data_IF_552034407794
#
_entry.id   IF_552034407794
#
_cell.length_a   1.000
_cell.length_b   1.000
_cell.length_c   1.000
_cell.angle_alpha   90.00
_cell.angle_beta   90.00
_cell.angle_gamma   90.00
#
_symmetry.space_group_name_H-M   'P 1'
#
loop_
_entity.id
_entity.type
_entity.pdbx_description
1 polymer ?
#
# COMPACT_ATOMS: atom_id res chain seq x y z
N UNK A 1 12.37 -6.50 -10.09
CA UNK A 1 12.09 -5.58 -8.12
C UNK A 1 10.56 -6.06 -7.89
N UNK A 2 10.78 -6.65 -6.75
CA UNK A 2 9.01 -7.42 -6.70
C UNK A 2 7.87 -5.85 -6.24
N UNK A 3 7.02 -5.70 -6.84
CA UNK A 3 6.12 -4.39 -6.54
C UNK A 3 5.20 -5.33 -5.41
N UNK A 4 4.95 -5.08 -4.19
CA UNK A 4 3.75 -5.31 -2.93
C UNK A 4 3.13 -4.07 -2.76
N UNK A 5 1.74 -4.43 -2.56
CA UNK A 5 0.90 -3.78 -1.75
C UNK A 5 1.38 -3.60 0.12
N UNK A 6 1.76 -2.35 0.45
CA UNK A 6 2.20 -2.56 2.05
C UNK A 6 0.65 -2.03 2.95
N UNK A 7 0.53 -2.30 4.08
CA UNK A 7 -0.70 -2.00 4.90
C UNK A 7 -0.03 -1.52 6.32
N UNK A 8 -0.90 -0.76 6.31
CA UNK A 8 -0.06 0.45 8.12
C UNK A 8 -1.36 0.86 8.85
N UNK A 9 -1.30 0.52 10.08
CA UNK A 9 -2.45 0.59 10.85
C UNK A 9 -1.75 1.98 11.74
N UNK A 10 -2.37 2.37 12.25
CA UNK A 10 -2.09 3.21 13.75
C UNK A 10 -3.15 4.68 13.79
N UNK A 11 -3.07 5.23 14.79
CA UNK A 11 -3.91 6.97 15.11
C UNK A 11 -3.38 7.76 14.44
N UNK A 12 -1.86 7.57 13.74
CA UNK A 12 -1.75 8.55 12.82
C UNK A 12 -2.78 9.09 11.65
N UNK A 13 -2.78 8.05 11.35
CA UNK A 13 -3.93 7.66 9.96
C UNK A 13 -5.71 7.62 10.70
N UNK A 14 -6.53 9.10 10.85
CA UNK A 14 -7.68 8.79 11.27
C UNK A 14 -8.32 8.05 11.49
N UNK A 15 -9.39 7.96 12.19
CA UNK A 15 -10.26 7.08 12.42
C UNK A 15 -11.11 6.71 11.04
N UNK A 16 -10.69 5.72 10.30
CA UNK A 16 -10.74 5.26 9.26
C UNK A 16 -10.17 4.23 8.56
N UNK A 17 -9.85 3.74 7.05
CA UNK A 17 -9.70 2.85 6.31
C UNK A 17 -7.88 2.77 6.57
N UNK A 18 -7.30 1.71 6.86
CA UNK A 18 -5.97 1.32 7.13
C UNK A 18 -5.03 1.84 6.00
N UNK A 19 -4.00 2.77 6.14
CA UNK A 19 -3.45 3.50 4.47
C UNK A 19 -2.60 1.97 4.23
N UNK A 20 -2.65 2.53 2.98
CA UNK A 20 -1.60 1.67 1.70
C UNK A 20 -0.87 2.20 1.42
N UNK A 21 0.37 1.42 0.75
CA UNK A 21 1.20 2.12 -0.38
C UNK A 21 1.81 1.16 -1.46
N UNK A 22 1.99 1.14 -2.39
CA UNK A 22 3.27 0.61 -3.37
C UNK A 22 4.58 0.34 -2.23
N UNK A 23 5.38 -0.57 -2.24
CA UNK A 23 6.34 -0.92 -1.48
C UNK A 23 6.94 -1.49 -3.10
N UNK A 24 8.33 -0.94 -3.61
CA UNK A 24 9.05 -1.37 -4.73
C UNK A 24 10.29 -1.86 -3.84
N UNK A 25 10.30 -3.09 -3.64
CA UNK A 25 11.40 -3.75 -2.97
C UNK A 25 12.72 -3.78 -4.11
N UNK A 26 13.59 -3.12 -3.22
CA UNK A 26 14.77 -2.57 -3.57
C UNK A 26 16.09 -4.26 -3.90
N UNK A 27 15.65 -5.16 -2.89
CA UNK A 27 16.22 -6.63 -2.61
C UNK A 27 15.05 -7.27 -2.51
N UNK A 28 15.36 -8.64 -2.38
CA UNK A 28 14.60 -9.81 -2.15
C UNK A 28 15.10 -10.25 -0.65
N UNK A 29 15.90 -9.36 0.57
CA UNK A 29 16.19 -10.01 1.72
C UNK A 29 14.82 -9.66 2.69
N UNK A 30 14.97 -10.12 4.06
CA UNK A 30 13.67 -9.98 4.49
C UNK A 30 13.69 -8.11 5.14
N UNK A 31 14.91 -8.24 5.43
CA UNK A 31 14.72 -6.55 5.75
C UNK A 31 15.31 -5.44 5.05
N UNK A 32 14.77 -5.58 3.39
CA UNK A 32 15.48 -5.12 2.34
C UNK A 32 14.43 -3.74 2.73
N UNK A 33 15.39 -2.35 2.32
CA UNK A 33 14.85 -1.38 2.02
C UNK A 33 13.59 -1.32 0.73
N UNK A 34 12.60 -0.46 0.29
CA UNK A 34 11.70 -0.09 -0.81
C UNK A 34 11.32 1.70 -0.99
N UNK A 35 11.46 1.60 -2.44
CA UNK A 35 10.89 2.84 -2.73
C UNK A 35 9.21 3.01 -2.24
N UNK A 36 8.58 3.66 -1.77
CA UNK A 36 7.39 3.83 -0.90
C UNK A 36 6.84 5.00 -1.93
N UNK A 37 5.64 4.45 -2.49
CA UNK A 37 4.51 5.08 -3.35
C UNK A 37 2.82 5.57 -2.69
N UNK A 38 2.70 6.35 -2.16
CA UNK A 38 1.42 6.46 -1.31
C UNK A 38 0.72 7.93 -2.11
N UNK A 39 -0.61 7.69 -1.18
CA UNK A 39 -1.33 8.81 -1.49
C UNK A 39 -1.20 9.08 0.28
N UNK A 40 -0.87 10.67 0.40
CA UNK A 40 -1.60 11.16 1.93
C UNK A 40 -2.59 11.85 2.10
N UNK A 41 -3.43 12.39 3.32
CA UNK A 41 -4.53 13.08 3.09
C UNK A 41 -5.61 12.42 3.33
N UNK A 42 -7.00 12.91 3.40
CA UNK A 42 -8.27 12.59 3.04
C UNK A 42 -9.39 13.18 2.94
N UNK A 43 -10.26 12.76 2.71
CA UNK A 43 -11.42 12.80 1.46
C UNK A 43 -11.89 14.58 2.10
N UNK A 44 -11.59 15.11 3.52
CA UNK A 44 -11.96 16.95 3.59
C UNK A 44 -11.14 17.87 3.45
N UNK A 45 -9.39 17.05 3.71
CA UNK A 45 -8.83 18.20 3.44
C UNK A 45 -7.84 17.99 1.48
N UNK A 46 -8.47 17.03 1.63
CA UNK A 46 -7.69 16.37 -0.11
C UNK A 46 -6.68 15.43 0.35
N UNK A 47 -6.96 14.51 -0.91
CA UNK A 47 -5.59 13.45 -0.61
C UNK A 47 -4.32 13.75 -2.07
N UNK A 48 -3.18 13.82 -1.31
CA UNK A 48 -2.24 14.33 -2.42
C UNK A 48 -1.68 13.45 -2.24
N UNK A 49 -0.27 13.03 -3.67
CA UNK A 49 0.39 11.78 -3.75
C UNK A 49 1.73 12.73 -3.13
N UNK A 50 2.03 11.69 -2.29
CA UNK A 50 3.71 11.93 -1.60
C UNK A 50 4.72 11.50 -2.27
N UNK A 51 5.69 12.12 -2.62
CA UNK A 51 6.97 11.85 -3.37
C UNK A 51 7.46 10.49 -3.04
N UNK A 52 7.91 9.79 -3.66
CA UNK A 52 8.52 8.70 -3.63
C UNK A 52 9.61 8.53 -2.65
N UNK A 53 10.00 7.39 -1.40
CA UNK A 53 10.76 8.18 -0.39
C UNK A 53 11.56 6.02 -0.02
N UNK A 54 12.92 6.28 0.24
CA UNK A 54 13.24 5.11 0.53
C UNK A 54 12.72 4.81 2.31
N UNK A 55 12.19 3.53 2.42
CA UNK A 55 11.77 3.22 3.84
C UNK A 55 11.97 1.83 3.86
N UNK A 56 12.20 1.24 4.84
CA UNK A 56 12.28 -0.14 5.28
C UNK A 56 11.12 -0.78 6.41
N UNK A 57 10.30 -1.11 5.52
CA UNK A 57 8.94 -1.54 6.40
C UNK A 57 9.10 -2.07 7.75
N UNK A 58 9.88 -3.20 7.78
CA UNK A 58 9.62 -4.02 9.23
C UNK A 58 10.51 -3.16 10.21
N UNK A 59 10.84 -1.65 10.19
CA UNK A 59 11.69 -0.87 11.37
C UNK A 59 10.55 -0.16 11.65
N UNK A 60 9.27 -0.15 11.04
CA UNK A 60 7.78 1.01 10.95
C UNK A 60 7.31 -0.23 12.14
N UNK A 61 6.88 0.77 13.73
CA UNK A 61 5.60 -0.28 14.04
C UNK A 61 4.11 -0.12 13.80
N UNK A 62 3.99 0.83 12.96
CA UNK A 62 2.43 1.05 12.10
C UNK A 62 2.72 -0.09 11.00
N UNK A 63 3.63 -0.86 10.69
CA UNK A 63 3.84 -1.84 9.15
C UNK A 63 3.20 -2.77 9.24
N UNK A 64 1.93 -3.69 9.21
CA UNK A 64 1.25 -4.53 9.45
C UNK A 64 1.31 -5.74 8.63
N UNK A 65 1.92 -5.75 7.33
CA UNK A 65 2.87 -6.46 6.27
C UNK A 65 2.29 -6.03 5.04
N UNK A 66 3.33 -7.04 4.04
CA UNK A 66 2.75 -6.62 2.60
C UNK A 66 2.07 -7.98 1.49
N UNK A 67 1.35 -7.47 0.46
CA UNK A 67 1.19 -8.77 -0.46
C UNK A 67 2.02 -8.74 -1.59
N UNK A 68 2.44 -9.28 -2.13
CA UNK A 68 3.04 -9.32 -3.83
C UNK A 68 2.04 -9.48 -4.50
N UNK A 69 2.02 -8.25 -5.76
CA UNK A 69 0.77 -7.96 -6.87
C UNK A 69 1.66 -7.85 -8.18
N UNK A 70 2.87 -8.02 -8.39
CA UNK A 70 3.62 -8.29 -9.37
C UNK A 70 5.39 -7.73 -9.18
N UNK A 71 5.95 -7.33 -10.31
CA UNK A 71 7.00 -7.23 -10.76
C UNK A 71 7.14 -5.76 -11.41
N UNK A 72 8.36 -4.80 -11.37
CA UNK A 72 8.79 -4.32 -12.30
C UNK A 72 10.60 -4.14 -12.75
N UNK A 73 10.75 -4.04 -13.92
CA UNK A 73 12.40 -4.34 -14.33
C UNK A 73 13.07 -3.03 -13.83
N UNK A 74 14.37 -3.13 -12.92
CA UNK A 74 15.11 -2.28 -12.39
C UNK A 74 15.44 -0.89 -13.75
N UNK A 75 15.38 -0.93 -15.01
CA UNK A 75 15.97 -0.36 -15.64
C UNK A 75 13.99 0.38 -16.33
N UNK A 76 12.91 -0.19 -15.85
CA UNK A 76 11.88 0.39 -15.77
C UNK A 76 11.34 1.67 -14.72
N UNK A 77 12.12 1.69 -13.75
CA UNK A 77 12.05 2.53 -12.62
C UNK A 77 11.26 3.96 -12.98
N UNK A 78 12.22 4.71 -13.55
CA UNK A 78 11.24 5.92 -13.79
C UNK A 78 10.28 6.17 -14.41
N UNK A 79 10.08 5.54 -15.63
CA UNK A 79 8.36 5.80 -16.68
C UNK A 79 7.63 4.84 -15.30
N UNK A 80 7.35 3.70 -14.70
CA UNK A 80 6.59 3.53 -13.71
C UNK A 80 6.77 4.44 -12.05
N UNK A 81 7.53 5.30 -12.00
CA UNK A 81 7.32 6.40 -10.83
C UNK A 81 6.59 7.49 -11.93
N UNK A 82 6.65 7.19 -12.58
CA UNK A 82 5.64 8.34 -13.90
C UNK A 82 4.16 8.38 -13.75
N UNK A 83 4.27 7.08 -14.15
CA UNK A 83 3.46 6.30 -14.14
C UNK A 83 2.27 6.40 -13.12
N UNK A 84 2.85 6.04 -12.20
CA UNK A 84 2.17 5.43 -10.88
C UNK A 84 1.40 7.43 -10.24
N UNK A 85 2.77 8.54 -10.31
CA UNK A 85 2.22 9.73 -10.16
C UNK A 85 1.19 10.06 -11.41
N UNK A 86 1.24 9.69 -12.37
CA UNK A 86 0.21 10.13 -13.53
C UNK A 86 -1.34 9.72 -13.13
N UNK A 87 -1.94 8.49 -12.30
CA UNK A 87 -2.82 8.43 -11.80
C UNK A 87 -4.04 9.15 -11.15
N UNK A 88 -5.19 9.57 -11.35
CA UNK A 88 -6.04 10.51 -11.17
C UNK A 88 -5.70 10.14 -9.68
N UNK A 89 -6.18 11.67 -8.99
CA UNK A 89 -6.92 11.97 -7.47
C UNK A 89 -8.03 12.24 -7.42
N UNK A 90 -8.84 11.46 -6.92
CA UNK A 90 -10.69 11.98 -6.89
C UNK A 90 -10.93 12.36 -5.23
N UNK A 91 -10.64 14.14 -5.28
CA UNK A 91 -10.78 15.15 -4.13
C UNK A 91 -12.06 14.82 -3.93
N UNK A 92 -12.88 15.23 -2.82
CA UNK A 92 -14.21 15.50 -2.39
C UNK A 92 -15.38 13.96 -2.31
N UNK A 93 -14.68 12.95 -2.83
CA UNK A 93 -15.04 11.96 -2.76
C UNK A 93 -15.08 11.21 -1.62
N UNK A 94 -16.15 10.98 -0.35
CA UNK A 94 -16.04 10.11 0.74
C UNK A 94 -15.88 8.52 0.44
N UNK A 95 -15.82 7.85 -0.26
CA UNK A 95 -15.84 6.88 -1.09
C UNK A 95 -14.84 6.40 -1.17
N UNK A 96 -14.16 7.50 -1.68
CA UNK A 96 -12.88 7.03 -2.45
C UNK A 96 -11.60 7.12 -1.42
N UNK A 97 -10.26 6.89 -1.56
CA UNK A 97 -9.50 6.80 -0.51
C UNK A 97 -8.12 5.80 -1.06
N UNK A 98 -6.73 5.81 -0.53
CA UNK A 98 -5.72 5.71 -1.17
C UNK A 98 -5.75 4.43 -1.97
N UNK A 99 -6.99 3.78 -0.73
CA UNK A 99 -7.17 2.12 -1.38
C UNK A 99 -7.62 1.78 -2.62
N UNK A 100 -8.63 2.42 -3.01
CA UNK A 100 -9.08 2.69 -4.37
C UNK A 100 -8.02 3.66 -5.17
N UNK A 101 -7.07 4.49 -4.84
CA UNK A 101 -6.24 4.78 -5.58
C UNK A 101 -4.79 3.51 -6.16
N UNK A 102 -4.96 2.67 -5.05
CA UNK A 102 -3.74 1.37 -5.40
C UNK A 102 -4.26 0.43 -6.54
N UNK A 103 -5.77 0.12 -6.24
CA UNK A 103 -6.43 -0.46 -7.37
C UNK A 103 -6.38 0.43 -8.53
N UNK A 104 -6.47 1.63 -8.88
CA UNK A 104 -6.50 2.77 -10.35
C UNK A 104 -5.35 2.14 -10.94
N UNK A 105 -4.09 2.33 -10.08
CA UNK A 105 -3.02 2.51 -10.37
C UNK A 105 -2.34 1.04 -10.93
N UNK A 106 -2.71 0.19 -10.59
CA UNK A 106 -2.60 -1.74 -11.00
C UNK A 106 -3.43 -2.05 -12.21
N UNK A 107 -4.60 -1.13 -12.01
CA UNK A 107 -5.35 -1.11 -13.58
C UNK A 107 -4.63 -0.31 -14.59
N UNK A 108 -3.87 0.47 -14.63
CA UNK A 108 -3.11 2.13 -15.09
C UNK A 108 -1.86 0.82 -15.85
N UNK A 109 -1.13 0.63 -14.78
CA UNK A 109 -0.02 -0.51 -14.79
C UNK A 109 -0.05 -1.52 -15.86
N UNK A 110 -1.39 -2.28 -15.51
CA UNK A 110 -1.45 -3.58 -16.50
C UNK A 110 -1.30 -3.27 -17.27
N UNK A 111 -2.28 -2.27 -17.76
CA UNK A 111 -2.60 -1.55 -18.99
C UNK A 111 -1.59 -0.99 -20.22
N UNK A 112 -0.49 -0.52 -19.27
CA UNK A 112 0.71 -0.37 -19.73
C UNK A 112 1.82 -1.19 -19.98
N UNK A 113 1.12 -2.62 -20.09
CA UNK A 113 2.33 -3.74 -20.43
C UNK A 113 3.01 -4.05 -18.99
N UNK A 114 3.21 -3.45 -17.87
CA UNK A 114 3.59 -3.64 -16.91
C UNK A 114 3.23 -5.69 -16.19
N UNK A 115 4.34 -6.04 -15.48
CA UNK A 115 3.88 -7.59 -14.92
C UNK A 115 3.37 -7.23 -13.52
N UNK A 116 2.01 -6.86 -13.90
CA UNK A 116 1.20 -6.56 -12.21
C UNK A 116 0.23 -8.09 -12.51
N UNK A 117 -0.38 -8.07 -10.95
CA UNK A 117 -1.55 -8.04 -11.13
C UNK A 117 -3.05 -7.32 -10.53
N UNK A 118 -3.93 -7.17 -11.06
CA UNK A 118 -5.25 -6.75 -11.23
C UNK A 118 -6.19 -7.02 -10.00
N UNK A 119 -5.89 -7.20 -8.60
CA UNK A 119 -6.75 -7.70 -7.40
C UNK A 119 -8.08 -6.37 -7.56
N UNK A 120 -9.08 -7.06 -6.71
CA UNK A 120 -9.71 -6.00 -6.62
C UNK A 120 -10.07 -5.44 -5.01
N UNK A 121 -10.41 -4.52 -4.65
CA UNK A 121 -9.56 -4.00 -3.06
C UNK A 121 -10.17 -4.96 -2.17
N UNK A 122 -11.31 -5.49 -2.23
CA UNK A 122 -11.85 -6.87 -1.58
C UNK A 122 -10.70 -8.25 -1.53
N UNK A 123 -10.25 -8.47 -2.87
CA UNK A 123 -9.13 -9.09 -2.52
C UNK A 123 -8.06 -9.22 -1.43
N UNK A 124 -7.56 -8.01 -2.31
CA UNK A 124 -6.40 -6.92 -0.97
C UNK A 124 -6.55 -6.66 0.52
N UNK A 125 -7.83 -6.71 0.73
CA UNK A 125 -8.37 -6.56 2.09
C UNK A 125 -8.10 -7.85 2.65
N UNK A 126 -8.55 -8.71 1.92
CA UNK A 126 -8.38 -10.03 1.96
C UNK A 126 -7.23 -10.41 2.79
N UNK A 127 -6.40 -10.73 2.07
CA UNK A 127 -5.11 -10.82 1.61
C UNK A 127 -4.30 -10.07 2.76
N UNK A 128 -4.43 -8.40 2.58
CA UNK A 128 -3.71 -8.51 3.96
C UNK A 128 -4.07 -8.25 5.30
N UNK A 129 -5.39 -8.56 5.46
CA UNK A 129 -5.73 -8.88 6.65
C UNK A 129 -5.41 -10.15 7.03
N UNK A 130 -5.10 -11.38 6.47
CA UNK A 130 -4.86 -12.59 6.54
C UNK A 130 -2.90 -12.64 7.42
N UNK A 131 -2.88 -11.51 7.12
CA UNK A 131 -1.26 -11.30 7.98
C UNK A 131 -1.47 -10.54 8.73
N UNK A 132 -2.07 -10.31 9.89
CA UNK A 132 -2.11 -9.90 10.93
C UNK A 132 -2.02 -10.15 12.16
N UNK A 133 -1.50 -10.53 13.42
CA UNK A 133 -1.70 -11.12 14.42
C UNK A 133 -3.35 -11.65 14.71
N UNK A 134 -3.35 -12.63 15.28
CA UNK A 134 -4.57 -13.37 15.86
C UNK A 134 -5.05 -12.04 16.71
N UNK A 135 -6.06 -11.49 16.74
CA UNK A 135 -6.38 -10.72 17.72
C UNK A 135 -7.04 -11.14 18.98
N UNK A 136 -6.05 -11.37 20.17
CA UNK A 136 -6.13 -11.46 21.14
C UNK A 136 -7.83 -11.17 21.85
N UNK A 137 -8.63 -12.44 22.03
CA UNK A 137 -9.87 -12.17 22.41
C UNK A 137 -10.08 -11.42 23.76
N UNK A 138 -10.41 -10.00 23.84
CA UNK A 138 -10.62 -9.52 24.72
C UNK A 138 -11.26 -9.90 26.22
N UNK A 139 -11.88 -11.35 25.94
CA UNK A 139 -12.83 -12.02 27.35
C UNK A 139 -11.96 -13.17 27.63
N UNK A 140 -10.34 -12.98 27.03
CA UNK A 140 -9.69 -13.87 28.21
C UNK A 140 -8.71 -12.70 29.33
N UNK A 141 -9.15 -12.52 30.22
CA UNK A 141 -8.86 -12.52 31.42
C UNK A 141 -7.58 -12.79 31.83
N UNK A 142 -6.46 -12.30 32.89
CA UNK A 142 -5.59 -13.04 32.91
C UNK A 142 -5.93 -14.02 33.80
N UNK A 143 -5.59 -15.45 33.73
CA UNK A 143 -5.62 -16.36 34.79
C UNK A 143 -5.08 -15.65 36.25
N UNK A 144 -5.83 -15.57 37.56
CA UNK A 144 -5.56 -15.30 39.02
C UNK A 144 -4.21 -16.51 39.07
#
# INVERSE_FOLDING_TARGET
>A
MKLCVGQYGGREYHPGPRHWSFLLMLSEQPNSSAQAFQLCGNWKEGFFYKNPSTVTPCRSQSFLGKVEVGEVDAGKYLMFAEDVKGVPIINGNQGWNCQDWIVDVLVVLKKKGYNVSTPTKQELLTRLNALLPPQKDPRVGPAK
#
